data_IF_025333690170
#
_entry.id   IF_025333690170
#
_cell.length_a   1.000
_cell.length_b   1.000
_cell.length_c   1.000
_cell.angle_alpha   90.00
_cell.angle_beta   90.00
_cell.angle_gamma   90.00
#
_symmetry.space_group_name_H-M   'P 1'
#
loop_
_entity.id
_entity.type
_entity.pdbx_description
1 polymer ?
#
# COMPACT_ATOMS: atom_id res chain seq x y z
N UNK A 1 -2.49 -24.88 -6.15
CA UNK A 1 -1.62 -23.70 -5.61
C UNK A 1 -2.57 -22.69 -5.92
N UNK A 2 -3.56 -22.39 -4.84
CA UNK A 2 -4.38 -21.18 -4.69
C UNK A 2 -4.47 -19.89 -5.00
N UNK A 3 -4.79 -19.24 -5.99
CA UNK A 3 -5.08 -18.17 -7.01
C UNK A 3 -4.47 -17.01 -5.83
N UNK A 4 -4.54 -16.92 -4.96
CA UNK A 4 -4.38 -15.70 -4.63
C UNK A 4 -3.19 -14.91 -4.52
N UNK A 5 -2.92 -13.50 -4.88
CA UNK A 5 -2.33 -12.85 -4.60
C UNK A 5 -1.29 -12.75 -3.02
N UNK A 6 -0.11 -13.03 -3.39
CA UNK A 6 0.88 -12.92 -2.45
C UNK A 6 1.02 -11.09 -2.45
N UNK A 7 0.88 -10.73 -0.84
CA UNK A 7 0.85 -9.75 -0.46
C UNK A 7 1.85 -8.91 -1.27
N UNK A 8 1.12 -8.36 -2.18
CA UNK A 8 3.01 -7.75 -2.73
C UNK A 8 3.14 -6.03 -2.52
N UNK A 9 4.28 -6.03 -2.59
CA UNK A 9 4.66 -4.84 -1.74
C UNK A 9 3.72 -3.37 -2.07
N UNK A 10 3.66 -3.28 -3.32
CA UNK A 10 2.64 -2.53 -3.58
C UNK A 10 1.15 -2.05 -2.89
N UNK A 11 0.63 -3.15 -2.54
CA UNK A 11 -0.86 -3.38 -1.67
C UNK A 11 -0.21 -2.63 -0.38
N UNK A 12 0.70 -3.13 0.76
CA UNK A 12 0.87 -2.51 1.57
C UNK A 12 0.52 -1.00 2.12
N UNK A 13 0.81 -0.29 0.68
CA UNK A 13 0.38 1.33 1.13
C UNK A 13 -0.66 1.47 0.45
N UNK A 14 -1.70 0.75 0.25
CA UNK A 14 -3.05 1.31 0.32
C UNK A 14 -3.58 1.17 1.29
N UNK A 15 -4.78 1.70 1.38
CA UNK A 15 -5.97 1.94 2.62
C UNK A 15 -6.14 0.94 3.25
N UNK A 16 -6.34 0.31 4.37
CA UNK A 16 -7.12 -0.55 5.11
C UNK A 16 -8.25 -0.80 4.40
N UNK A 17 -9.09 0.32 4.35
CA UNK A 17 -10.61 -0.14 3.60
C UNK A 17 -10.50 -0.23 2.11
N UNK A 18 -9.69 0.05 1.83
CA UNK A 18 -8.82 -0.36 0.19
C UNK A 18 -8.42 -1.89 0.21
N UNK A 19 -7.67 -2.39 1.30
CA UNK A 19 -7.56 -3.37 1.50
C UNK A 19 -5.89 -3.18 1.79
N UNK A 20 -5.35 -2.33 1.54
CA UNK A 20 -3.81 -2.35 1.92
C UNK A 20 -3.85 -2.53 3.54
N UNK A 21 -2.89 -2.13 3.79
CA UNK A 21 -2.22 -2.10 5.34
C UNK A 21 -1.74 -0.20 5.55
N UNK A 22 -1.95 0.26 4.94
CA UNK A 22 -1.99 2.21 5.23
C UNK A 22 -0.68 2.47 5.07
N UNK A 23 0.63 1.75 4.79
CA UNK A 23 1.51 1.84 4.92
C UNK A 23 2.44 3.23 4.18
N UNK A 24 2.99 4.17 4.82
CA UNK A 24 3.67 5.08 3.90
C UNK A 24 4.60 5.02 2.71
N UNK A 25 4.40 5.09 1.73
CA UNK A 25 5.57 5.04 0.48
C UNK A 25 6.12 5.99 0.63
N UNK A 26 7.50 6.18 0.66
CA UNK A 26 8.81 7.11 1.42
C UNK A 26 8.70 7.74 -0.20
N UNK A 27 9.11 7.24 -1.55
CA UNK A 27 8.63 8.29 -2.93
C UNK A 27 7.47 9.20 -2.58
N UNK A 28 6.49 8.48 -2.25
CA UNK A 28 5.34 9.70 -3.01
C UNK A 28 5.44 10.21 -1.27
N UNK A 29 5.89 10.23 -0.35
CA UNK A 29 5.87 11.34 0.65
C UNK A 29 6.75 12.28 0.74
N UNK A 30 8.14 11.64 -0.26
CA UNK A 30 8.86 12.41 -0.54
C UNK A 30 9.09 13.87 -1.56
N UNK A 31 7.93 13.53 -2.88
CA UNK A 31 7.32 14.08 -3.57
C UNK A 31 6.60 15.03 -3.04
N UNK A 32 5.56 14.55 -2.43
CA UNK A 32 4.78 15.62 -1.95
C UNK A 32 5.39 16.62 -0.74
N UNK A 33 6.50 16.51 -0.14
CA UNK A 33 6.94 17.14 0.61
C UNK A 33 7.70 18.35 -0.25
N UNK A 34 8.56 17.75 -1.69
CA UNK A 34 9.00 18.64 -2.20
C UNK A 34 7.68 19.74 -2.76
N UNK A 35 6.80 19.37 -3.42
CA UNK A 35 5.98 20.18 -3.63
C UNK A 35 4.96 21.08 -2.54
N UNK A 36 5.11 20.72 -1.23
CA UNK A 36 4.83 21.17 -0.51
C UNK A 36 5.57 22.40 0.14
N UNK A 37 6.86 22.04 0.04
CA UNK A 37 7.89 23.13 0.18
C UNK A 37 7.92 24.44 -0.81
N UNK A 38 7.43 23.69 -2.36
CA UNK A 38 7.95 24.96 -3.03
C UNK A 38 6.57 25.90 -2.93
N UNK A 39 5.16 24.85 -2.82
CA UNK A 39 3.86 25.57 -2.61
C UNK A 39 3.60 26.41 -1.25
N UNK A 40 4.43 26.76 -0.18
CA UNK A 40 4.34 26.90 0.91
C UNK A 40 5.28 27.55 1.98
N UNK A 41 6.71 28.06 0.80
CA UNK A 41 7.61 28.55 0.97
C UNK A 41 7.64 29.93 1.69
N UNK A 42 7.58 30.62 2.07
CA UNK A 42 7.10 32.00 2.83
C UNK A 42 8.53 32.64 3.13
N UNK A 43 9.91 31.79 3.23
CA UNK A 43 11.33 32.96 3.60
C UNK A 43 11.42 33.60 2.84
N UNK A 44 11.62 34.89 2.70
CA UNK A 44 11.98 35.64 1.48
C UNK A 44 13.19 35.34 0.85
N UNK A 45 14.30 34.84 0.96
CA UNK A 45 15.48 34.03 0.79
C UNK A 45 14.82 32.98 -0.20
N UNK A 46 14.40 31.68 0.48
CA UNK A 46 13.80 30.83 -0.25
C UNK A 46 13.34 30.72 -1.67
N UNK A 47 12.03 32.06 -1.58
CA UNK A 47 11.55 32.19 -2.44
C UNK A 47 12.21 33.40 -3.77
N UNK A 48 12.76 33.87 -3.16
CA UNK A 48 13.78 34.63 -4.53
C UNK A 48 14.98 33.34 -5.05
N UNK A 49 15.27 32.34 -4.11
CA UNK A 49 15.91 31.12 -5.07
C UNK A 49 14.94 30.56 -5.80
N UNK A 50 13.54 30.18 -5.28
CA UNK A 50 12.30 29.63 -6.41
C UNK A 50 12.90 30.36 -7.73
N UNK A 51 12.20 31.80 -7.51
CA UNK A 51 11.62 33.27 -8.40
C UNK A 51 13.11 32.89 -9.45
N UNK A 52 14.34 33.14 -9.16
CA UNK A 52 15.22 33.11 -9.91
C UNK A 52 15.71 31.59 -10.55
N UNK A 53 16.04 30.62 -9.88
CA UNK A 53 16.09 29.51 -10.23
C UNK A 53 15.31 28.49 -10.89
N UNK A 54 14.02 28.38 -11.33
CA UNK A 54 13.22 27.64 -11.38
C UNK A 54 12.24 28.17 -12.30
N UNK A 55 12.21 30.12 -12.56
CA UNK A 55 11.40 30.13 -13.28
C UNK A 55 11.20 29.64 -14.90
N UNK A 56 12.53 29.19 -15.67
CA UNK A 56 12.73 29.21 -16.80
C UNK A 56 12.29 27.27 -16.60
N UNK A 57 12.03 26.63 -15.80
CA UNK A 57 11.78 25.04 -15.46
C UNK A 57 10.25 25.12 -15.61
N UNK A 58 9.56 26.23 -14.24
CA UNK A 58 8.33 25.82 -14.13
C UNK A 58 7.79 27.23 -14.69
N UNK A 59 7.60 27.61 -15.79
CA UNK A 59 7.03 29.02 -15.65
C UNK A 59 6.02 28.94 -15.62
N UNK A 60 4.67 28.17 -15.60
CA UNK A 60 3.36 27.77 -15.42
C UNK A 60 3.30 28.28 -14.04
N UNK A 61 4.08 28.19 -13.47
CA UNK A 61 4.29 28.72 -11.60
C UNK A 61 5.06 30.01 -11.37
N UNK A 62 5.81 30.04 -12.02
CA UNK A 62 6.86 31.27 -11.38
C UNK A 62 7.05 31.89 -12.02
N UNK A 63 6.51 33.72 -12.01
CA UNK A 63 6.89 34.88 -13.27
C UNK A 63 7.92 35.06 -12.58
N UNK A 64 9.55 35.61 -12.91
CA UNK A 64 10.43 36.19 -12.49
C UNK A 64 11.18 37.10 -13.58
N UNK A 65 11.50 38.57 -13.25
CA UNK A 65 12.18 39.55 -14.10
C UNK A 65 13.94 39.08 -14.44
N UNK A 66 13.98 37.90 -13.16
CA UNK A 66 15.65 38.17 -13.36
C UNK A 66 15.58 36.42 -12.97
N UNK A 67 16.22 35.70 -14.73
CA UNK A 67 16.70 34.55 -14.43
C UNK A 67 18.13 34.36 -14.33
N UNK A 68 18.43 33.02 -13.44
CA UNK A 68 19.70 33.07 -13.74
C UNK A 68 19.96 31.91 -14.76
N UNK A 69 21.24 32.32 -15.58
CA UNK A 69 21.72 31.48 -16.49
C UNK A 69 22.20 29.95 -15.80
N UNK A 70 21.54 28.85 -15.55
CA UNK A 70 22.50 27.90 -14.91
C UNK A 70 21.52 26.59 -15.04
N UNK A 71 22.53 25.37 -14.47
CA UNK A 71 21.57 24.30 -14.83
C UNK A 71 21.29 23.96 -12.85
N UNK A 72 19.92 23.81 -12.69
CA UNK A 72 19.31 23.48 -11.00
C UNK A 72 20.05 22.74 -10.84
N UNK A 73 20.87 22.19 -9.74
CA UNK A 73 21.23 21.08 -8.87
C UNK A 73 20.74 21.00 -7.73
N UNK A 74 21.01 19.76 -6.88
CA UNK A 74 20.06 19.13 -5.49
C UNK A 74 19.31 19.22 -5.11
N UNK A 75 18.71 20.03 -4.40
CA UNK A 75 17.43 19.36 -4.08
C UNK A 75 16.24 20.41 -4.85
N UNK A 76 16.93 21.80 -5.80
CA UNK A 76 15.94 22.30 -6.19
C UNK A 76 15.48 21.34 -7.54
N UNK A 77 16.41 20.44 -7.76
CA UNK A 77 16.21 20.09 -9.47
C UNK A 77 15.42 18.96 -8.76
N UNK A 78 15.11 18.31 -7.51
CA UNK A 78 14.02 17.42 -7.02
C UNK A 78 12.73 18.15 -7.17
N UNK A 79 12.49 19.27 -6.93
CA UNK A 79 11.48 19.88 -6.15
C UNK A 79 10.87 20.13 -8.17
N UNK A 80 11.79 20.77 -8.98
CA UNK A 80 11.29 20.38 -10.56
C UNK A 80 10.85 19.18 -10.97
N UNK A 81 11.61 18.04 -10.46
CA UNK A 81 11.43 16.64 -11.01
C UNK A 81 9.76 16.62 -9.87
N UNK A 82 9.73 16.35 -9.06
CA UNK A 82 8.50 16.46 -8.12
C UNK A 82 7.35 17.26 -8.63
N UNK A 83 7.29 18.83 -9.07
CA UNK A 83 6.26 19.27 -9.94
C UNK A 83 5.68 18.66 -11.08
N UNK A 84 6.76 18.39 -11.76
CA UNK A 84 6.65 18.13 -13.25
C UNK A 84 5.77 16.73 -13.29
N UNK A 85 6.31 15.55 -11.78
CA UNK A 85 5.88 14.55 -12.00
C UNK A 85 4.10 14.73 -11.30
N UNK A 86 3.49 15.54 -10.75
CA UNK A 86 2.67 15.47 -10.21
C UNK A 86 2.21 16.43 -11.55
N UNK A 87 1.96 17.65 -12.11
CA UNK A 87 1.06 17.89 -13.33
C UNK A 87 1.22 17.14 -13.80
N UNK A 88 1.65 16.30 -14.29
CA UNK A 88 1.29 14.91 -15.37
C UNK A 88 -0.18 14.17 -14.51
N UNK A 89 -0.28 14.27 -13.64
CA UNK A 89 -1.35 13.75 -13.24
C UNK A 89 -3.01 14.22 -12.17
N UNK A 90 -2.27 15.33 -12.01
CA UNK A 90 -3.57 16.43 -11.74
C UNK A 90 -3.16 17.84 -11.90
N UNK A 91 -4.41 18.14 -12.03
CA UNK A 91 -4.82 19.93 -12.55
C UNK A 91 -4.16 20.80 -11.43
N UNK A 92 -3.66 21.93 -12.06
CA UNK A 92 -3.13 22.67 -11.09
C UNK A 92 -3.98 23.41 -10.04
N UNK A 93 -5.51 23.73 -10.18
CA UNK A 93 -6.54 23.82 -9.01
C UNK A 93 -6.54 22.98 -8.15
N UNK A 94 -6.37 21.47 -8.48
CA UNK A 94 -6.12 20.90 -7.50
C UNK A 94 -4.88 20.50 -6.70
N UNK A 95 -4.12 20.82 -7.41
CA UNK A 95 -2.85 20.59 -6.39
C UNK A 95 -2.52 21.95 -5.79
N UNK A 96 -3.21 23.14 -6.00
CA UNK A 96 -3.23 24.66 -4.96
C UNK A 96 -4.40 24.59 -4.19
N UNK A 97 -4.89 23.53 -4.14
CA UNK A 97 -6.09 23.31 -2.92
C UNK A 97 -6.11 21.97 -2.01
N UNK A 98 -5.77 20.95 -2.63
CA UNK A 98 -5.60 19.72 -1.67
C UNK A 98 -4.54 19.79 -0.50
N UNK A 99 -4.96 18.66 0.69
CA UNK A 99 -4.14 19.08 1.70
C UNK A 99 -2.75 17.52 1.19
N UNK A 100 -1.49 18.22 2.30
CA UNK A 100 -0.91 17.52 2.30
C UNK A 100 -1.19 15.62 2.25
N UNK A 101 -2.15 15.37 3.54
CA UNK A 101 -2.13 14.30 3.66
C UNK A 101 -3.13 13.32 2.00
N UNK A 102 -4.23 14.09 1.98
CA UNK A 102 -4.71 13.96 0.65
C UNK A 102 -4.34 13.39 -0.91
N UNK A 103 -3.14 14.74 -0.67
CA UNK A 103 -2.50 14.23 -2.19
C UNK A 103 -1.57 13.56 -2.28
N UNK A 104 -0.87 13.08 -0.72
CA UNK A 104 -0.41 11.53 -0.59
C UNK A 104 -1.29 9.96 -0.42
N UNK A 105 -2.64 10.56 -0.51
CA UNK A 105 -3.63 9.49 -0.33
C UNK A 105 -3.65 9.18 -2.10
N UNK A 106 -4.00 9.76 -2.84
CA UNK A 106 -4.73 10.15 -4.27
C UNK A 106 -3.14 9.81 -5.00
N UNK A 107 -2.22 9.65 -4.84
CA UNK A 107 -0.56 9.89 -5.62
C UNK A 107 -0.75 8.01 -5.39
N UNK A 108 -1.09 7.48 -4.34
CA UNK A 108 -0.76 6.02 -3.92
C UNK A 108 -2.06 5.21 -4.57
N UNK A 109 -3.15 5.87 -4.84
CA UNK A 109 -4.36 5.38 -5.57
C UNK A 109 -3.89 5.61 -6.84
N UNK A 110 -3.65 6.31 -7.21
CA UNK A 110 -3.10 6.63 -9.00
C UNK A 110 -1.95 5.60 -9.36
N UNK A 111 -1.12 5.49 -8.25
CA UNK A 111 0.11 5.11 -8.92
C UNK A 111 0.55 3.62 -8.90
N UNK A 112 -0.34 2.91 -7.72
CA UNK A 112 -0.24 1.78 -7.07
C UNK A 112 -1.62 0.75 -7.98
N UNK A 113 -1.29 -0.30 -8.23
CA UNK A 113 -2.37 -1.20 -8.97
C UNK A 113 -3.44 -1.45 -7.93
N UNK A 114 -4.58 -1.86 -8.71
CA UNK A 114 -6.18 -2.19 -8.03
C UNK A 114 -5.57 -3.29 -7.28
N UNK A 115 -5.97 -4.26 -5.81
CA UNK A 115 -5.66 -5.53 -5.64
C UNK A 115 -6.23 -6.30 -6.43
N UNK A 116 -5.76 -7.54 -6.36
CA UNK A 116 -6.79 -8.69 -7.29
C UNK A 116 -7.97 -8.72 -6.94
N UNK A 117 -7.93 -8.81 -5.45
CA UNK A 117 -9.04 -9.45 -4.87
C UNK A 117 -10.05 -8.49 -5.07
N UNK A 118 -9.94 -7.22 -5.20
CA UNK A 118 -11.15 -6.78 -5.77
C UNK A 118 -11.89 -6.23 -7.29
N UNK A 119 -10.78 -6.80 -8.22
CA UNK A 119 -11.37 -7.28 -9.25
C UNK A 119 -12.46 -7.95 -9.64
N UNK A 120 -12.78 -9.08 -8.68
CA UNK A 120 -13.63 -10.12 -8.91
C UNK A 120 -14.99 -9.67 -7.89
N UNK A 121 -15.09 -8.45 -7.55
CA UNK A 121 -16.53 -8.02 -6.43
C UNK A 121 -16.79 -6.57 -6.54
N UNK A 122 -16.27 -6.14 -8.45
CA UNK A 122 -16.71 -5.08 -8.49
C UNK A 122 -18.27 -4.29 -8.63
N UNK A 123 -19.31 -5.15 -8.54
CA UNK A 123 -20.49 -4.71 -8.61
C UNK A 123 -21.38 -3.59 -8.35
N UNK A 124 -20.92 -3.95 -6.92
CA UNK A 124 -21.53 -3.25 -5.57
C UNK A 124 -20.91 -2.57 -4.02
N UNK A 125 -21.23 -1.65 -4.45
CA UNK A 125 -20.51 -0.73 -3.30
C UNK A 125 -21.03 -1.70 -1.30
N UNK A 126 -19.58 -1.54 -0.50
CA UNK A 126 -19.92 -2.44 0.35
C UNK A 126 -19.29 -4.30 0.59
N UNK A 127 -19.53 -5.17 -0.82
CA UNK A 127 -18.96 -6.11 -1.27
C UNK A 127 -17.42 -6.61 -0.70
N UNK A 128 -16.64 -5.52 -0.57
CA UNK A 128 -15.44 -5.52 -0.18
C UNK A 128 -15.22 -6.68 0.96
N UNK A 129 -14.19 -7.92 0.29
CA UNK A 129 -13.92 -9.01 1.57
C UNK A 129 -13.75 -8.64 2.68
N UNK A 130 -12.57 -7.09 2.94
CA UNK A 130 -12.15 -7.04 3.90
C UNK A 130 -13.49 -6.03 5.01
N UNK A 131 -14.15 -5.40 4.45
CA UNK A 131 -15.77 -4.70 4.92
C UNK A 131 -16.35 -5.73 5.44
N UNK A 132 -16.56 -6.82 4.89
CA UNK A 132 -17.14 -8.00 4.84
C UNK A 132 -16.55 -8.82 6.60
N UNK A 133 -15.58 -8.86 6.28
CA UNK A 133 -14.51 -9.86 7.52
C UNK A 133 -14.82 -8.49 8.78
N UNK A 134 -14.34 -6.99 8.58
CA UNK A 134 -14.36 -6.82 9.64
C UNK A 134 -15.91 -6.45 10.46
N UNK A 135 -16.74 -6.96 9.93
CA UNK A 135 -18.69 -6.53 10.26
C UNK A 135 -18.48 -7.96 10.73
N UNK A 136 -17.98 -9.08 10.07
CA UNK A 136 -19.01 -10.30 11.19
C UNK A 136 -18.25 -10.21 12.32
N UNK A 137 -19.11 -10.40 13.26
CA UNK A 137 -19.11 -10.87 14.55
C UNK A 137 -18.09 -12.08 15.08
N UNK A 138 -16.97 -11.93 15.48
CA UNK A 138 -16.21 -13.33 15.30
C UNK A 138 -14.86 -12.38 15.89
N UNK A 139 -14.26 -13.67 16.64
CA UNK A 139 -13.12 -12.73 17.55
C UNK A 139 -12.06 -12.08 16.97
N UNK A 140 -11.05 -11.35 17.57
CA UNK A 140 -9.79 -10.77 16.71
C UNK A 140 -8.72 -11.71 15.92
N UNK A 141 -8.96 -12.94 16.85
CA UNK A 141 -8.12 -13.69 16.18
C UNK A 141 -8.98 -14.53 14.83
N UNK A 142 -10.03 -14.55 14.94
CA UNK A 142 -10.46 -15.26 13.90
C UNK A 142 -10.64 -14.55 12.40
N UNK A 143 -10.59 -12.80 12.92
CA UNK A 143 -10.58 -11.77 11.81
C UNK A 143 -8.94 -11.72 11.00
N UNK A 144 -8.44 -11.91 11.79
CA UNK A 144 -7.07 -11.79 12.05
C UNK A 144 -6.22 -12.89 10.86
N UNK A 145 -7.10 -14.29 11.41
CA UNK A 145 -6.70 -15.66 10.91
C UNK A 145 -7.60 -15.14 8.89
N UNK A 146 -8.71 -14.65 8.19
CA UNK A 146 -9.28 -14.40 7.05
C UNK A 146 -8.13 -13.35 6.75
N UNK A 147 -7.62 -12.42 7.61
CA UNK A 147 -6.61 -11.62 7.03
C UNK A 147 -5.18 -12.05 6.47
N UNK A 148 -4.75 -12.88 7.21
CA UNK A 148 -3.46 -13.78 6.87
C UNK A 148 -4.07 -14.39 5.84
N UNK A 149 -4.82 -15.18 5.27
CA UNK A 149 -5.46 -16.10 4.70
C UNK A 149 -5.76 -15.18 3.12
N UNK A 150 -6.29 -14.19 3.88
CA UNK A 150 -6.71 -13.22 1.55
C UNK A 150 -5.70 -12.96 1.61
N UNK A 151 -4.44 -12.34 2.60
CA UNK A 151 -3.11 -11.64 1.78
C UNK A 151 -2.46 -12.72 1.75
N UNK A 152 -2.53 -14.42 1.71
CA UNK A 152 -1.56 -15.23 1.53
C UNK A 152 -0.28 -14.94 2.45
N UNK A 153 -0.45 -14.59 4.04
CA UNK A 153 0.53 -14.78 4.50
C UNK A 153 0.47 -15.30 6.12
N UNK A 154 -0.11 -16.29 5.63
CA UNK A 154 -0.78 -17.71 6.66
C UNK A 154 0.92 -18.25 6.91
N UNK A 155 1.41 -18.31 7.90
CA UNK A 155 2.54 -19.09 8.39
C UNK A 155 2.48 -20.51 8.46
N UNK A 156 2.29 -20.77 7.19
CA UNK A 156 2.46 -21.96 6.80
C UNK A 156 4.06 -22.75 6.19
N UNK A 157 4.46 -23.49 6.32
CA UNK A 157 6.44 -23.34 6.21
C UNK A 157 6.42 -23.62 5.19
N UNK A 158 5.65 -23.91 3.58
CA UNK A 158 6.20 -23.67 2.27
C UNK A 158 6.15 -22.17 2.84
N UNK A 159 5.62 -21.39 3.05
CA UNK A 159 5.16 -19.50 2.94
C UNK A 159 6.84 -18.97 3.96
N UNK A 160 7.03 -19.39 5.48
CA UNK A 160 8.08 -19.31 5.57
C UNK A 160 9.48 -20.14 5.12
N UNK A 161 9.43 -20.95 4.89
CA UNK A 161 10.99 -21.33 3.80
C UNK A 161 10.75 -20.38 2.54
N UNK A 162 10.16 -19.60 1.85
CA UNK A 162 10.01 -18.86 0.48
C UNK A 162 11.17 -17.87 1.31
N UNK A 163 10.61 -17.27 2.32
CA UNK A 163 10.92 -16.33 3.09
C UNK A 163 12.38 -16.45 3.72
N UNK A 164 12.90 -16.93 3.59
CA UNK A 164 14.35 -17.38 4.23
C UNK A 164 14.33 -17.52 6.23
N UNK A 165 12.87 -18.37 6.37
CA UNK A 165 12.95 -18.33 7.91
C UNK A 165 13.47 -19.68 7.76
N UNK A 166 14.22 -19.92 9.11
CA UNK A 166 14.98 -21.50 9.62
C UNK A 166 13.96 -22.40 9.87
N UNK A 167 13.26 -23.37 9.36
CA UNK A 167 12.91 -24.22 9.22
C UNK A 167 13.26 -25.88 9.50
N UNK A 168 13.45 -25.99 11.14
CA UNK A 168 14.44 -27.57 11.34
C UNK A 168 13.88 -28.83 10.31
N UNK A 169 12.80 -28.73 10.35
CA UNK A 169 12.19 -30.33 9.79
C UNK A 169 11.38 -29.67 7.79
N UNK A 170 11.44 -28.46 7.59
CA UNK A 170 11.87 -28.13 5.90
C UNK A 170 10.24 -27.72 5.84
N UNK A 171 9.64 -27.59 4.47
CA UNK A 171 8.22 -27.28 4.07
C UNK A 171 7.35 -28.19 4.06
N UNK A 172 8.03 -29.28 4.93
CA UNK A 172 6.63 -30.75 4.42
C UNK A 172 5.93 -30.58 5.93
N UNK A 173 4.78 -30.88 6.00
CA UNK A 173 3.84 -31.51 6.75
C UNK A 173 4.39 -32.59 7.76
N UNK A 174 4.50 -32.55 8.88
CA UNK A 174 4.83 -33.33 10.15
C UNK A 174 4.25 -35.06 10.21
N UNK A 175 2.97 -34.29 9.90
CA UNK A 175 1.78 -35.94 9.72
C UNK A 175 1.86 -36.69 8.51
N UNK A 176 1.72 -36.02 7.07
CA UNK A 176 1.29 -36.37 5.81
C UNK A 176 2.85 -36.15 4.87
N UNK A 177 4.04 -35.54 5.38
CA UNK A 177 5.08 -36.02 5.21
C UNK A 177 5.12 -34.97 3.12
N UNK A 178 3.80 -34.35 2.88
CA UNK A 178 3.51 -33.77 1.60
C UNK A 178 3.86 -32.15 2.24
N UNK A 179 4.10 -31.27 0.75
CA UNK A 179 4.65 -29.79 0.88
C UNK A 179 3.21 -29.23 1.73
N UNK A 180 3.36 -28.80 2.97
CA UNK A 180 2.85 -28.34 3.57
C UNK A 180 2.59 -26.25 2.90
N UNK A 181 1.53 -26.73 1.94
CA UNK A 181 1.14 -25.11 1.62
C UNK A 181 -0.33 -25.07 1.65
N UNK A 182 -0.92 -23.39 1.86
CA UNK A 182 -2.18 -22.64 2.33
C UNK A 182 -3.32 -24.55 1.93
N UNK A 183 -3.32 -24.78 0.70
CA UNK A 183 -4.42 -25.95 -0.11
C UNK A 183 -4.18 -26.81 0.81
N UNK A 184 -2.83 -27.44 1.16
CA UNK A 184 -2.60 -28.67 1.81
C UNK A 184 -3.09 -28.51 3.26
N UNK A 185 -2.58 -27.48 4.19
CA UNK A 185 -3.20 -27.58 5.40
C UNK A 185 -4.79 -27.23 5.89
N UNK A 186 -5.66 -27.16 4.69
CA UNK A 186 -6.98 -26.39 4.82
C UNK A 186 -7.51 -27.64 4.16
N UNK A 187 -7.48 -28.14 3.45
CA UNK A 187 -8.50 -29.08 2.15
C UNK A 187 -7.81 -30.73 2.39
N UNK A 188 -6.56 -31.11 2.69
CA UNK A 188 -5.86 -32.39 2.21
C UNK A 188 -5.29 -32.69 3.46
N UNK A 189 -4.81 -31.82 4.51
CA UNK A 189 -4.37 -32.67 5.40
C UNK A 189 -5.10 -32.92 6.75
N UNK A 190 -5.37 -33.81 7.72
CA UNK A 190 -5.99 -34.25 9.28
C UNK A 190 -5.81 -32.74 10.24
N UNK A 191 -4.55 -32.24 9.92
CA UNK A 191 -4.20 -30.89 10.85
C UNK A 191 -5.71 -30.13 10.50
N UNK A 192 -6.04 -29.92 9.30
CA UNK A 192 -6.83 -28.96 8.91
C UNK A 192 -8.25 -29.20 9.82
N UNK A 193 -8.43 -30.69 10.23
CA UNK A 193 -9.46 -30.84 11.51
C UNK A 193 -9.35 -30.39 12.53
N UNK A 194 -7.97 -30.25 13.43
CA UNK A 194 -7.92 -29.64 14.35
C UNK A 194 -7.94 -28.09 14.03
N UNK A 195 -7.48 -27.35 13.06
CA UNK A 195 -7.80 -25.79 12.72
C UNK A 195 -9.09 -25.81 12.69
N UNK A 196 -10.50 -26.53 12.37
CA UNK A 196 -11.28 -26.70 12.07
C UNK A 196 -12.35 -26.86 13.41
N UNK A 197 -11.87 -27.55 14.25
CA UNK A 197 -12.14 -27.49 15.61
C UNK A 197 -11.54 -26.13 16.48
N UNK A 198 -10.72 -25.33 16.45
CA UNK A 198 -10.50 -24.20 17.45
C UNK A 198 -11.26 -23.28 16.50
N UNK A 199 -11.66 -23.55 15.18
CA UNK A 199 -12.28 -22.49 15.09
C UNK A 199 -14.06 -22.52 15.53
N UNK A 200 -14.36 -23.70 15.06
CA UNK A 200 -15.48 -24.55 15.76
C UNK A 200 -16.27 -24.54 16.67
N UNK A 201 -14.93 -24.64 18.33
CA UNK A 201 -15.49 -24.43 19.74
C UNK A 201 -15.49 -23.35 19.77
N UNK A 202 -15.03 -21.95 19.30
CA UNK A 202 -15.39 -20.66 19.02
C UNK A 202 -16.69 -20.36 18.95
N UNK A 203 -17.06 -20.47 18.06
CA UNK A 203 -19.17 -21.04 17.30
C UNK A 203 -19.94 -21.51 18.60
N UNK A 204 -19.46 -22.54 19.12
CA UNK A 204 -20.47 -23.32 20.15
C UNK A 204 -20.63 -22.52 21.73
N UNK A 205 -19.03 -21.64 21.86
CA UNK A 205 -20.13 -20.20 22.45
C UNK A 205 -20.84 -19.27 22.46
N UNK A 206 -21.53 -19.21 21.40
CA UNK A 206 -23.10 -18.62 20.88
C UNK A 206 -23.65 -19.26 20.58
N UNK A 207 -24.37 -20.37 21.39
CA UNK A 207 -25.61 -20.95 22.33
C UNK A 207 -26.04 -20.92 23.27
#
# INVERSE_FOLDING_TARGET
GSHWERCSRTNLFRWVKCGGLGLGHLFIKQLVNRFFFFRETRDPFLLTVCQTRLSRLLPEFVVSTHVTTGAVQGYMKEVVASMRFLCVRFSTDYMWSVGKKKLCKDLCDTMLPIPLYRALYNERKGQNVLELVKKVPALPRVKTFFFKLHTGTLPVRTFLEERGFYMPWGSRCLICKKLETIDHVFLLCWEGVFFRRTTNDNLKSFC
#
